data_IF_663474059694
#
_entry.id   IF_663474059694
#
_cell.length_a   1.000
_cell.length_b   1.000
_cell.length_c   1.000
_cell.angle_alpha   90.00
_cell.angle_beta   90.00
_cell.angle_gamma   90.00
#
_symmetry.space_group_name_H-M   'P 1'
#
loop_
_entity.id
_entity.type
_entity.pdbx_description
1 polymer ?
#
# COMPACT_ATOMS: atom_id res chain seq x y z
N UNK A 1 10.15 -10.72 14.27
CA UNK A 1 8.84 -10.42 15.03
C UNK A 1 8.30 -8.54 13.75
N UNK A 2 7.84 -9.26 12.85
CA UNK A 2 7.08 -8.16 12.46
C UNK A 2 5.94 -7.39 12.34
N UNK A 3 6.57 -5.74 11.83
CA UNK A 3 5.80 -4.81 12.43
C UNK A 3 4.56 -4.84 11.57
N UNK A 4 3.68 -5.69 11.45
CA UNK A 4 2.62 -5.68 10.25
C UNK A 4 1.56 -4.94 10.29
N UNK A 5 1.09 -4.51 11.94
CA UNK A 5 -0.04 -3.94 12.30
C UNK A 5 0.29 -3.08 12.91
N UNK A 6 1.07 -2.24 13.72
CA UNK A 6 1.42 -1.29 14.28
C UNK A 6 1.82 0.15 13.38
N UNK A 7 1.28 0.04 11.86
CA UNK A 7 1.05 1.41 10.98
C UNK A 7 -0.67 1.47 10.99
N UNK A 8 -1.45 0.56 11.60
CA UNK A 8 -2.84 0.86 11.31
C UNK A 8 -3.27 1.90 12.54
N UNK A 9 -3.98 2.81 12.41
CA UNK A 9 -4.73 3.82 13.28
C UNK A 9 -5.43 3.10 13.91
N UNK A 10 -5.08 3.52 15.33
CA UNK A 10 -5.79 2.86 16.38
C UNK A 10 -7.04 2.60 16.73
N UNK A 11 -7.97 3.11 15.95
CA UNK A 11 -9.03 2.71 15.79
C UNK A 11 -9.09 1.84 14.87
N UNK A 12 -8.54 1.72 13.93
CA UNK A 12 -8.48 0.47 12.71
C UNK A 12 -7.84 -0.58 13.69
N UNK A 13 -6.99 -0.78 14.44
CA UNK A 13 -6.29 -1.99 15.07
C UNK A 13 -7.30 -2.07 16.22
N UNK A 14 -8.45 -1.56 17.01
CA UNK A 14 -9.28 -1.78 17.97
C UNK A 14 -10.43 -2.22 17.06
N UNK A 15 -10.85 -2.40 16.05
CA UNK A 15 -11.78 -2.31 15.15
C UNK A 15 -11.40 -3.87 14.63
N UNK A 16 -10.51 -4.32 14.38
CA UNK A 16 -9.92 -5.54 14.01
C UNK A 16 -9.44 -6.20 14.67
N UNK A 17 -9.04 -6.02 15.94
CA UNK A 17 -9.22 -7.06 17.39
C UNK A 17 -10.61 -7.24 17.68
N UNK A 18 -11.15 -6.23 17.54
CA UNK A 18 -12.87 -6.50 18.22
C UNK A 18 -13.32 -7.13 17.11
N UNK A 19 -13.21 -7.35 15.76
CA UNK A 19 -14.29 -7.87 15.07
C UNK A 19 -13.22 -9.77 14.74
N UNK A 20 -12.24 -9.56 15.24
CA UNK A 20 -11.48 -11.14 15.60
C UNK A 20 -12.09 -11.32 16.79
N UNK A 21 -12.06 -10.60 18.16
CA UNK A 21 -12.36 -11.26 19.40
C UNK A 21 -13.92 -11.85 19.20
N UNK A 22 -14.98 -10.93 18.47
CA UNK A 22 -16.15 -10.88 17.95
C UNK A 22 -16.00 -12.33 17.30
N UNK A 23 -15.55 -12.64 16.27
CA UNK A 23 -15.90 -13.80 15.17
C UNK A 23 -15.50 -15.47 16.20
N UNK A 24 -14.60 -14.76 17.07
CA UNK A 24 -13.78 -16.01 17.78
C UNK A 24 -14.77 -16.14 19.25
N UNK A 25 -15.64 -15.65 19.98
CA UNK A 25 -16.24 -15.65 21.14
C UNK A 25 -17.61 -15.66 20.48
N UNK A 26 -17.97 -15.42 19.73
CA UNK A 26 -19.53 -15.27 19.37
C UNK A 26 -19.59 -17.10 18.56
N UNK A 27 -18.33 -17.41 18.71
CA UNK A 27 -18.29 -19.51 18.95
C UNK A 27 -18.92 -20.05 20.34
N UNK A 28 -20.45 -19.46 20.09
CA UNK A 28 -21.63 -20.05 21.09
C UNK A 28 -21.54 -21.78 20.30
N UNK A 29 -21.95 -22.88 21.27
CA UNK A 29 -22.01 -24.52 20.69
C UNK A 29 -22.65 -24.31 19.81
N UNK A 30 -22.82 -25.08 18.48
CA UNK A 30 -22.83 -24.48 17.08
C UNK A 30 -22.87 -24.01 16.15
N UNK A 31 -21.72 -23.02 16.35
CA UNK A 31 -20.87 -22.79 14.75
C UNK A 31 -19.83 -23.15 14.05
N UNK A 32 -20.30 -24.04 13.64
CA UNK A 32 -19.13 -24.99 13.01
C UNK A 32 -18.80 -24.00 11.47
N UNK A 33 -18.15 -23.14 11.73
CA UNK A 33 -17.92 -22.38 10.57
C UNK A 33 -16.65 -22.74 9.93
N UNK A 34 -16.35 -23.45 8.81
CA UNK A 34 -15.86 -23.99 7.84
C UNK A 34 -14.73 -22.46 6.92
N UNK A 35 -14.30 -21.99 7.59
CA UNK A 35 -13.77 -20.80 6.78
C UNK A 35 -12.24 -21.49 6.24
N UNK A 36 -13.08 -22.06 4.66
CA UNK A 36 -12.17 -22.39 4.06
C UNK A 36 -10.94 -21.09 3.28
N UNK A 37 -9.43 -21.38 2.89
CA UNK A 37 -9.07 -20.31 2.22
C UNK A 37 -9.45 -19.94 1.56
N UNK A 38 -10.21 -20.12 0.45
CA UNK A 38 -11.34 -19.49 -0.83
C UNK A 38 -11.62 -18.18 0.52
N UNK A 39 -12.39 -18.16 1.93
CA UNK A 39 -12.87 -17.37 2.18
C UNK A 39 -12.42 -16.76 2.96
N UNK A 40 -10.92 -17.25 3.20
CA UNK A 40 -10.31 -15.95 3.68
C UNK A 40 -9.44 -15.27 2.86
N UNK A 41 -9.30 -15.27 1.71
CA UNK A 41 -8.44 -14.75 0.17
C UNK A 41 -10.24 -13.40 -0.01
N UNK A 42 -11.31 -14.27 0.29
CA UNK A 42 -12.35 -13.50 -0.32
C UNK A 42 -12.66 -11.97 0.69
N UNK A 43 -12.56 -12.47 1.80
CA UNK A 43 -11.88 -11.51 3.03
C UNK A 43 -11.03 -10.81 2.80
N UNK A 44 -9.87 -11.10 2.56
CA UNK A 44 -8.70 -9.78 2.33
C UNK A 44 -8.45 -9.29 1.50
N UNK A 45 -9.34 -10.12 -0.10
CA UNK A 45 -9.82 -8.71 -1.04
C UNK A 45 -10.34 -7.59 -0.64
N UNK A 46 -11.21 -7.89 -0.06
CA UNK A 46 -12.22 -7.11 0.48
C UNK A 46 -11.78 -5.77 1.16
N UNK A 47 -10.86 -6.19 2.20
CA UNK A 47 -9.92 -5.68 2.67
C UNK A 47 -8.93 -4.45 2.37
N UNK A 48 -8.18 -5.36 1.48
CA UNK A 48 -7.72 -4.98 0.30
C UNK A 48 -8.36 -3.38 -0.21
N UNK A 49 -9.09 -3.67 -0.61
CA UNK A 49 -10.31 -2.75 -1.59
C UNK A 49 -10.22 -1.43 -0.61
N UNK A 50 -11.06 -1.69 0.55
CA UNK A 50 -11.39 -0.54 1.71
C UNK A 50 -9.98 -0.14 2.04
N UNK A 51 -9.42 -0.72 2.18
CA UNK A 51 -7.91 0.20 2.77
C UNK A 51 -7.39 1.03 1.66
N UNK A 52 -7.28 0.15 0.63
CA UNK A 52 -6.80 0.59 -0.71
C UNK A 52 -7.75 2.23 -1.12
N UNK A 53 -8.98 2.46 -0.95
CA UNK A 53 -10.06 2.89 -1.48
C UNK A 53 -10.00 4.48 -0.50
N UNK A 54 -9.37 4.16 0.73
CA UNK A 54 -9.06 5.15 1.95
C UNK A 54 -7.72 5.66 1.97
N UNK A 55 -6.70 5.72 1.15
CA UNK A 55 -5.20 6.12 1.01
C UNK A 55 -5.16 6.82 0.06
N UNK A 56 -4.49 7.95 -0.25
CA UNK A 56 -4.25 8.68 -1.21
C UNK A 56 -2.96 7.88 -1.83
N UNK A 57 -2.52 8.18 -3.26
CA UNK A 57 -1.37 7.72 -4.28
C UNK A 57 0.13 7.81 -3.15
N UNK A 58 0.37 9.10 -2.83
CA UNK A 58 1.10 9.17 -2.29
C UNK A 58 1.51 8.80 -0.73
N UNK A 59 0.37 8.20 -0.08
CA UNK A 59 -0.07 6.78 0.85
C UNK A 59 0.85 5.78 0.44
N UNK A 60 0.15 4.85 -0.36
CA UNK A 60 0.29 3.84 -0.95
C UNK A 60 1.48 4.31 -1.56
N UNK A 61 2.28 4.81 -1.59
CA UNK A 61 3.63 4.46 -2.40
C UNK A 61 4.70 4.85 -1.19
N UNK A 62 4.35 4.93 0.15
CA UNK A 62 5.24 5.67 1.42
C UNK A 62 5.90 4.42 1.94
N UNK A 63 7.41 4.63 1.66
CA UNK A 63 8.34 3.07 2.04
C UNK A 63 8.62 2.46 0.92
N UNK A 64 8.07 3.01 -0.39
CA UNK A 64 8.87 2.25 -1.88
C UNK A 64 9.84 3.24 -2.16
N UNK A 65 11.23 3.14 -2.40
CA UNK A 65 12.01 3.82 -2.82
C UNK A 65 11.72 4.03 -4.47
N UNK A 66 11.77 5.54 -4.81
CA UNK A 66 11.36 5.95 -6.18
C UNK A 66 12.20 4.63 -7.26
N UNK A 67 13.44 4.50 -7.35
CA UNK A 67 14.13 3.43 -8.47
C UNK A 67 13.07 2.44 -8.42
N UNK A 68 12.52 2.15 -7.35
CA UNK A 68 11.52 0.45 -7.29
C UNK A 68 10.02 1.18 -7.37
N UNK A 69 9.76 2.06 -7.58
CA UNK A 69 8.36 2.88 -8.28
C UNK A 69 7.68 2.60 -9.60
N UNK A 70 9.76 2.98 -10.20
CA UNK A 70 9.61 3.14 -11.75
C UNK A 70 10.21 2.05 -12.58
N UNK A 71 10.19 0.63 -11.49
CA UNK A 71 10.51 -0.86 -12.28
C UNK A 71 9.70 -1.09 -13.37
N UNK A 72 10.46 -1.02 -14.88
CA UNK A 72 9.13 -1.93 -15.68
C UNK A 72 8.91 -0.47 -16.90
N UNK A 73 9.11 0.69 -16.04
CA UNK A 73 9.08 1.97 -17.45
C UNK A 73 10.34 2.53 -18.19
N UNK A 74 10.13 2.36 -19.69
CA UNK A 74 11.30 2.98 -19.85
C UNK A 74 11.61 4.46 -19.59
N UNK A 75 12.71 5.15 -19.62
CA UNK A 75 12.69 6.73 -19.23
C UNK A 75 12.15 7.33 -20.25
N UNK A 76 11.96 6.60 -21.20
CA UNK A 76 11.80 7.75 -22.48
C UNK A 76 10.47 8.05 -22.26
N UNK A 77 9.23 6.80 -21.78
CA UNK A 77 7.83 7.15 -21.91
C UNK A 77 7.93 8.27 -20.45
N UNK A 78 8.25 7.70 -19.17
CA UNK A 78 8.15 8.82 -18.29
C UNK A 78 8.74 10.43 -18.53
N UNK A 79 9.91 10.61 -19.57
CA UNK A 79 10.00 11.42 -19.68
C UNK A 79 8.90 12.46 -20.80
N UNK A 80 8.18 11.81 -21.58
CA UNK A 80 7.17 12.02 -22.34
C UNK A 80 5.66 12.35 -21.62
N UNK A 81 6.26 12.55 -20.58
CA UNK A 81 4.41 12.74 -19.30
C UNK A 81 5.18 14.18 -18.64
N UNK A 82 6.28 14.93 -18.75
CA UNK A 82 6.87 15.81 -18.81
C UNK A 82 6.88 17.06 -19.74
N UNK A 83 6.93 18.65 -19.36
CA UNK A 83 7.57 19.68 -20.70
C UNK A 83 8.77 19.57 -21.08
N UNK A 84 9.49 19.90 -22.15
CA UNK A 84 10.49 19.91 -23.04
C UNK A 84 11.23 21.12 -20.88
N UNK A 85 10.89 22.23 -21.42
CA UNK A 85 11.45 22.72 -20.12
C UNK A 85 11.67 22.46 -18.62
N UNK A 86 10.76 21.74 -18.30
CA UNK A 86 10.71 20.56 -16.60
C UNK A 86 12.15 19.86 -17.20
N UNK A 87 12.23 18.65 -18.19
CA UNK A 87 13.80 18.28 -18.20
C UNK A 87 14.83 18.90 -18.81
N UNK A 88 14.42 20.13 -18.90
CA UNK A 88 15.94 20.98 -19.33
C UNK A 88 16.22 21.32 -17.83
N UNK A 89 15.80 21.94 -17.31
CA UNK A 89 15.52 22.29 -15.83
C UNK A 89 16.27 21.03 -15.25
N UNK A 90 15.74 19.87 -14.82
CA UNK A 90 16.41 19.05 -14.59
C UNK A 90 17.72 18.74 -14.55
N UNK A 91 18.26 18.21 -16.22
CA UNK A 91 19.56 18.22 -16.46
C UNK A 91 20.29 19.26 -16.02
N UNK A 92 20.17 20.31 -16.19
CA UNK A 92 20.85 21.59 -16.07
C UNK A 92 21.45 21.56 -14.12
N UNK A 93 20.58 21.16 -13.55
CA UNK A 93 20.49 20.70 -12.20
C UNK A 93 21.65 19.79 -11.75
N UNK A 94 21.36 18.51 -12.45
CA UNK A 94 22.12 17.45 -12.53
C UNK A 94 23.02 17.54 -12.95
N UNK A 95 23.68 18.02 -14.05
CA UNK A 95 25.30 19.14 -14.39
C UNK A 95 25.82 19.53 -13.75
N UNK A 96 25.24 20.40 -12.78
CA UNK A 96 25.88 21.39 -11.89
C UNK A 96 25.92 20.29 -10.54
N UNK A 97 25.33 19.24 -10.44
CA UNK A 97 25.40 18.19 -9.22
C UNK A 97 27.32 17.30 -9.56
N UNK A 98 27.11 17.29 -11.03
CA UNK A 98 28.75 16.29 -11.51
C UNK A 98 29.89 16.79 -11.45
N UNK A 99 29.48 18.55 -11.53
CA UNK A 99 30.54 19.57 -11.27
C UNK A 99 31.75 19.91 -9.81
N UNK A 100 30.94 19.17 -9.10
CA UNK A 100 31.26 19.90 -7.61
C UNK A 100 31.72 18.37 -7.26
#
# INVERSE_FOLDING_TARGET
MGKGFSSLSSRLQWFLEGLLHFLFTMGGEDMEIEITPDDVMKIGRKWQQAVLSGLTQKECLTGIPLKERLTGFELKDILAEFSPEEVEACLKKLKKRQRK
#
